data_IF_499166852528
#
_entry.id   IF_499166852528
#
_cell.length_a   1.000
_cell.length_b   1.000
_cell.length_c   1.000
_cell.angle_alpha   90.00
_cell.angle_beta   90.00
_cell.angle_gamma   90.00
#
_symmetry.space_group_name_H-M   'P 1'
#
loop_
_entity.id
_entity.type
_entity.pdbx_description
1 polymer ?
#
# COMPACT_ATOMS: atom_id res chain seq x y z
N UNK A 1 4.98 -8.65 23.38
CA UNK A 1 6.15 -6.89 23.18
C UNK A 1 6.67 -7.33 24.87
N UNK A 2 7.72 -6.44 25.21
CA UNK A 2 8.17 -6.23 26.73
C UNK A 2 7.75 -5.23 27.26
N UNK A 3 6.56 -4.64 27.76
CA UNK A 3 5.70 -3.69 27.56
C UNK A 3 6.66 -2.62 28.98
N UNK A 4 7.45 -3.38 29.69
CA UNK A 4 8.22 -2.52 30.83
C UNK A 4 9.59 -2.27 30.49
N UNK A 5 10.10 -2.63 29.22
CA UNK A 5 10.78 -1.93 28.51
C UNK A 5 11.05 -0.72 28.00
N UNK A 6 11.46 0.06 28.32
CA UNK A 6 11.11 1.52 27.46
C UNK A 6 12.97 1.89 27.43
N UNK A 7 12.96 2.23 26.00
CA UNK A 7 14.20 3.55 25.34
C UNK A 7 13.62 4.34 24.89
N UNK A 8 14.32 5.22 24.62
CA UNK A 8 14.14 6.77 24.53
C UNK A 8 15.19 6.33 22.95
N UNK A 9 14.02 7.06 21.85
CA UNK A 9 14.99 6.94 20.78
C UNK A 9 14.74 8.61 19.98
N UNK A 10 15.78 9.48 19.94
CA UNK A 10 15.59 10.84 19.04
C UNK A 10 15.35 10.19 17.82
N UNK A 11 14.13 11.05 17.29
CA UNK A 11 13.78 10.92 15.99
C UNK A 11 14.60 12.43 15.56
N UNK A 12 14.72 12.32 13.96
CA UNK A 12 15.47 13.49 13.13
C UNK A 12 14.25 14.73 12.97
N UNK A 13 14.13 15.67 12.73
CA UNK A 13 13.55 16.44 13.06
C UNK A 13 13.96 17.43 11.51
N UNK A 14 15.25 17.27 10.99
CA UNK A 14 15.93 18.60 10.29
C UNK A 14 16.79 18.98 10.14
N UNK A 15 16.76 19.13 11.83
CA UNK A 15 17.40 20.94 12.31
C UNK A 15 19.23 19.43 12.57
N UNK A 16 19.76 21.32 12.45
CA UNK A 16 21.50 20.77 12.01
C UNK A 16 21.89 19.70 13.82
N UNK A 17 21.05 19.96 14.66
CA UNK A 17 21.22 19.31 16.38
C UNK A 17 21.01 17.69 15.58
N UNK A 18 20.31 17.18 15.04
CA UNK A 18 19.60 15.90 14.26
C UNK A 18 20.19 15.17 13.11
N UNK A 19 20.89 15.87 12.23
CA UNK A 19 21.17 15.64 11.10
C UNK A 19 22.48 14.81 11.31
N UNK A 20 22.62 13.68 10.16
CA UNK A 20 23.04 12.68 9.84
C UNK A 20 24.69 13.23 10.01
N UNK A 21 25.62 12.85 10.90
CA UNK A 21 27.00 12.67 10.84
C UNK A 21 28.33 11.98 10.01
N UNK A 22 26.78 10.79 9.69
CA UNK A 22 28.05 9.64 8.93
C UNK A 22 27.57 9.98 7.37
N UNK A 23 28.14 9.15 6.60
CA UNK A 23 27.85 8.94 5.27
C UNK A 23 27.31 7.22 4.85
N UNK A 24 25.75 7.58 4.22
CA UNK A 24 25.32 6.15 4.58
C UNK A 24 26.33 5.11 3.32
N UNK A 25 26.92 3.95 3.94
CA UNK A 25 27.30 2.76 3.52
C UNK A 25 26.57 1.93 3.13
N UNK A 26 26.66 1.20 1.84
CA UNK A 26 26.31 0.13 1.25
C UNK A 26 25.43 0.61 0.69
N UNK A 27 24.49 -0.50 -0.49
CA UNK A 27 23.56 -0.08 -1.15
C UNK A 27 22.26 -0.96 -0.56
N UNK A 28 21.23 0.21 0.12
CA UNK A 28 19.88 -0.37 0.87
C UNK A 28 19.20 -0.78 0.06
N UNK A 29 18.86 -0.65 -1.48
CA UNK A 29 17.90 -2.02 -2.53
C UNK A 29 18.71 -3.15 -2.48
N UNK A 30 20.39 -3.36 -2.90
CA UNK A 30 21.04 -4.52 -2.32
C UNK A 30 20.34 -5.31 -1.31
N UNK A 31 20.35 -4.55 -0.31
CA UNK A 31 20.26 -5.54 1.16
C UNK A 31 19.16 -5.73 1.44
N UNK A 32 18.01 -5.12 0.79
CA UNK A 32 16.51 -5.62 1.04
C UNK A 32 16.23 -6.59 -0.08
N UNK A 33 16.62 -6.56 -1.22
CA UNK A 33 16.74 -7.53 -2.43
C UNK A 33 17.50 -9.12 -1.80
N UNK A 34 18.66 -8.94 -1.00
CA UNK A 34 19.28 -10.10 -0.41
C UNK A 34 18.56 -10.49 0.48
N UNK A 35 17.69 -9.76 1.77
CA UNK A 35 16.62 -10.05 2.70
C UNK A 35 15.86 -10.99 1.51
N UNK A 36 14.84 -9.90 1.27
CA UNK A 36 13.57 -10.98 0.06
C UNK A 36 13.84 -12.10 -0.66
N UNK A 37 14.90 -12.45 -0.64
CA UNK A 37 15.60 -13.62 -1.99
C UNK A 37 16.25 -14.68 -0.50
N UNK A 38 16.89 -14.54 0.30
CA UNK A 38 17.29 -15.11 1.44
C UNK A 38 15.89 -15.73 1.84
N UNK A 39 14.58 -15.00 2.30
CA UNK A 39 14.22 -15.51 3.10
C UNK A 39 12.60 -15.76 3.00
N UNK A 40 11.92 -15.17 1.61
CA UNK A 40 10.78 -14.96 1.51
C UNK A 40 10.67 -16.46 0.21
N UNK A 41 11.71 -17.11 0.22
CA UNK A 41 11.30 -18.18 -0.89
C UNK A 41 10.26 -17.91 -2.06
N UNK A 42 8.67 -18.36 -2.48
CA UNK A 42 8.60 -18.32 -3.90
C UNK A 42 7.67 -16.90 -3.39
N UNK A 43 7.77 -16.06 -2.97
CA UNK A 43 7.40 -14.90 -2.12
C UNK A 43 8.28 -14.03 -2.66
N UNK A 44 9.79 -14.19 -3.50
CA UNK A 44 10.89 -13.45 -3.17
C UNK A 44 10.09 -12.84 -4.89
N UNK A 45 9.82 -13.32 -5.79
CA UNK A 45 9.02 -12.92 -7.21
C UNK A 45 8.25 -11.47 -6.93
N UNK A 46 7.43 -11.20 -5.76
CA UNK A 46 6.86 -10.00 -5.80
C UNK A 46 7.78 -8.72 -5.80
N UNK A 47 8.98 -9.02 -5.23
CA UNK A 47 9.90 -7.34 -5.50
C UNK A 47 9.89 -7.07 -6.64
N UNK A 48 9.96 -8.16 -7.80
CA UNK A 48 9.58 -7.67 -8.95
C UNK A 48 8.40 -6.51 -9.65
N UNK A 49 7.18 -6.68 -8.47
CA UNK A 49 6.52 -5.16 -9.10
C UNK A 49 6.76 -4.13 -8.52
N UNK A 50 7.86 -4.07 -7.86
CA UNK A 50 8.66 -2.44 -7.55
C UNK A 50 9.33 -1.75 -8.81
N UNK A 51 8.94 -1.18 -9.32
CA UNK A 51 10.22 -0.39 -10.32
C UNK A 51 11.28 -0.19 -10.26
N UNK A 52 11.94 0.34 -8.87
CA UNK A 52 13.27 0.41 -8.32
C UNK A 52 13.87 -0.92 -8.22
N UNK A 53 13.23 -1.91 -8.26
CA UNK A 53 13.58 -3.42 -7.94
C UNK A 53 13.95 -3.87 -9.69
N UNK A 54 12.66 -3.66 -10.23
CA UNK A 54 12.92 -4.02 -11.41
C UNK A 54 13.59 -3.81 -12.32
N UNK A 55 14.02 -2.55 -12.97
CA UNK A 55 14.91 -1.85 -13.31
C UNK A 55 16.52 -2.39 -13.24
N UNK A 56 16.64 -2.60 -12.05
CA UNK A 56 17.94 -3.45 -11.36
C UNK A 56 18.06 -5.15 -11.78
N UNK A 57 17.33 -6.00 -12.17
CA UNK A 57 17.30 -6.77 -12.62
C UNK A 57 17.66 -7.03 -14.24
N UNK A 58 16.96 -5.84 -15.01
CA UNK A 58 17.58 -6.02 -16.61
C UNK A 58 19.04 -5.56 -16.81
N UNK A 59 19.67 -5.38 -15.74
CA UNK A 59 21.30 -5.01 -16.04
C UNK A 59 21.78 -6.46 -16.35
N UNK A 60 22.32 -6.42 -17.61
CA UNK A 60 22.74 -7.92 -18.23
C UNK A 60 23.99 -8.29 -17.39
N UNK A 61 23.85 -8.56 -16.62
CA UNK A 61 24.85 -9.15 -15.43
C UNK A 61 24.87 -10.87 -15.88
N UNK A 62 25.89 -11.78 -16.13
CA UNK A 62 25.83 -13.00 -15.68
C UNK A 62 25.83 -13.58 -14.06
N UNK A 63 25.81 -12.58 -13.02
CA UNK A 63 25.46 -12.80 -11.46
C UNK A 63 23.92 -11.65 -11.26
N UNK A 64 23.89 -11.94 -10.11
CA UNK A 64 22.92 -11.57 -9.81
C UNK A 64 23.03 -10.19 -9.02
N UNK A 65 22.50 -9.46 -9.73
CA UNK A 65 23.06 -7.87 -8.60
C UNK A 65 22.88 -7.80 -7.34
N UNK A 66 22.31 -8.31 -6.56
CA UNK A 66 21.90 -8.76 -5.52
C UNK A 66 23.25 -9.07 -4.76
N UNK A 67 23.87 -10.09 -5.38
CA UNK A 67 25.31 -10.65 -5.16
C UNK A 67 25.08 -12.19 -4.55
N UNK A 68 26.25 -12.81 -3.98
CA UNK A 68 25.96 -14.29 -3.51
C UNK A 68 24.81 -14.21 -2.19
N UNK A 69 24.30 -15.36 -2.48
CA UNK A 69 23.38 -15.55 -0.86
C UNK A 69 23.66 -17.12 -0.48
N UNK A 70 24.69 -17.81 -1.02
CA UNK A 70 25.49 -18.42 -0.07
C UNK A 70 25.24 -19.33 1.05
N UNK A 71 25.58 -17.73 1.80
CA UNK A 71 26.38 -17.28 2.94
C UNK A 71 24.75 -17.85 4.55
N UNK A 72 23.63 -16.64 3.72
CA UNK A 72 22.01 -17.29 4.01
C UNK A 72 22.00 -18.90 4.31
N UNK A 73 22.27 -19.28 3.12
CA UNK A 73 21.66 -21.10 2.82
C UNK A 73 22.45 -21.55 3.91
N UNK A 74 23.65 -21.22 4.16
CA UNK A 74 24.16 -21.92 5.05
C UNK A 74 24.09 -22.04 6.35
N UNK A 75 23.49 -20.27 6.48
CA UNK A 75 22.67 -20.26 7.88
C UNK A 75 21.24 -20.88 8.33
N UNK A 76 21.13 -21.14 7.38
CA UNK A 76 19.34 -21.52 7.16
C UNK A 76 19.74 -22.91 7.87
N UNK A 77 20.51 -23.97 6.88
CA UNK A 77 20.44 -25.05 6.65
C UNK A 77 20.98 -25.76 8.32
N UNK A 78 22.20 -24.94 8.96
CA UNK A 78 22.66 -25.00 10.10
C UNK A 78 21.42 -24.57 11.25
N UNK A 79 20.47 -23.62 11.48
CA UNK A 79 19.84 -23.29 12.29
C UNK A 79 18.59 -24.76 11.95
N UNK A 80 18.32 -25.43 13.24
CA UNK A 80 17.40 -26.57 12.80
C UNK A 80 16.01 -25.98 13.17
N UNK A 81 15.27 -26.24 12.25
CA UNK A 81 13.60 -25.46 12.50
C UNK A 81 13.08 -23.77 11.63
N UNK A 82 14.43 -23.00 10.54
CA UNK A 82 13.52 -22.30 9.84
C UNK A 82 12.25 -23.02 9.45
N UNK A 83 11.37 -22.55 9.64
CA UNK A 83 10.47 -22.17 8.97
C UNK A 83 10.32 -21.67 7.74
N UNK A 84 9.43 -22.13 6.33
CA UNK A 84 8.74 -21.30 5.08
C UNK A 84 8.26 -20.37 5.61
N UNK A 85 8.65 -18.89 4.60
CA UNK A 85 7.78 -17.63 5.02
C UNK A 85 6.26 -17.37 4.85
N UNK A 86 6.08 -18.70 4.31
CA UNK A 86 4.05 -18.90 3.99
C UNK A 86 3.50 -19.36 5.68
N UNK A 87 4.82 -19.79 6.07
CA UNK A 87 4.36 -20.00 7.83
C UNK A 87 4.20 -18.98 8.55
N UNK A 88 5.43 -17.83 8.52
CA UNK A 88 5.67 -16.44 9.25
C UNK A 88 4.01 -15.53 8.90
N UNK A 89 3.51 -15.81 7.41
CA UNK A 89 2.49 -14.59 7.15
C UNK A 89 1.22 -15.55 7.66
N UNK A 90 0.87 -16.48 7.79
CA UNK A 90 0.02 -17.29 8.45
C UNK A 90 0.24 -17.10 9.91
N UNK A 91 1.10 -16.94 10.28
CA UNK A 91 1.18 -17.01 11.82
C UNK A 91 0.63 -15.52 12.38
N UNK A 92 1.11 -14.60 11.29
CA UNK A 92 0.53 -13.46 11.70
C UNK A 92 -0.71 -12.70 10.78
N UNK A 93 -1.20 -13.66 10.82
CA UNK A 93 -2.48 -13.69 10.06
C UNK A 93 -3.30 -12.48 10.29
N UNK A 94 -3.36 -12.15 11.42
CA UNK A 94 -4.14 -10.79 12.20
C UNK A 94 -3.71 -9.63 11.19
N UNK A 95 -2.52 -9.45 11.09
CA UNK A 95 -1.45 -8.50 10.54
C UNK A 95 -2.07 -8.37 8.71
N UNK A 96 -1.71 -9.67 8.32
CA UNK A 96 -1.14 -9.31 6.74
C UNK A 96 -2.59 -9.59 5.83
N UNK A 97 -3.58 -10.44 6.62
CA UNK A 97 -4.58 -11.24 5.69
C UNK A 97 -5.87 -10.34 6.56
N UNK A 98 -6.03 -10.24 8.01
CA UNK A 98 -7.01 -9.67 8.68
C UNK A 98 -7.14 -8.24 8.44
N UNK A 99 -5.90 -7.25 8.25
CA UNK A 99 -5.78 -6.61 8.02
C UNK A 99 -5.60 -5.67 6.98
N UNK A 100 -5.73 -6.78 5.89
CA UNK A 100 -5.81 -6.49 4.69
C UNK A 100 -4.77 -6.08 3.69
N UNK A 101 -3.15 -6.36 3.95
CA UNK A 101 -1.77 -6.70 3.45
C UNK A 101 -1.88 -7.38 2.09
N UNK A 102 -2.35 -8.62 2.26
CA UNK A 102 -2.80 -9.94 1.48
C UNK A 102 -4.20 -9.93 1.13
N UNK A 103 -4.87 -9.15 0.24
CA UNK A 103 -5.99 -9.60 0.25
C UNK A 103 -6.10 -10.03 -1.26
N UNK A 104 -7.68 -10.72 -0.69
CA UNK A 104 -7.83 -12.21 -1.97
C UNK A 104 -8.32 -11.90 -3.35
N UNK A 105 -8.39 -10.19 -3.32
CA UNK A 105 -8.36 -9.51 -5.05
C UNK A 105 -8.20 -8.26 -5.17
N UNK A 106 -7.95 -8.03 -6.23
CA UNK A 106 -7.24 -6.89 -6.18
C UNK A 106 -8.61 -5.74 -7.49
N UNK A 107 -9.06 -4.83 -7.67
CA UNK A 107 -9.69 -4.66 -8.59
C UNK A 107 -9.61 -2.94 -9.31
N UNK A 108 -10.13 -2.66 -9.93
CA UNK A 108 -10.16 -1.12 -10.08
C UNK A 108 -11.47 -0.69 -10.29
N UNK A 109 -11.66 0.40 -10.29
CA UNK A 109 -13.18 1.50 -9.66
C UNK A 109 -13.27 2.24 -10.67
N UNK A 110 -14.18 1.89 -11.90
CA UNK A 110 -14.87 2.19 -12.58
C UNK A 110 -15.64 3.46 -12.18
N UNK A 111 -15.85 4.35 -12.47
CA UNK A 111 -16.85 5.47 -12.33
C UNK A 111 -17.91 5.27 -13.76
N UNK A 112 -19.38 5.31 -13.70
CA UNK A 112 -20.25 4.72 -14.62
C UNK A 112 -20.68 5.61 -15.44
N UNK A 113 -20.36 6.95 -15.50
CA UNK A 113 -20.95 7.56 -16.46
C UNK A 113 -19.95 8.55 -17.44
N UNK A 114 -18.50 8.38 -17.04
CA UNK A 114 -17.54 9.06 -17.72
C UNK A 114 -16.25 7.73 -18.50
N UNK A 115 -16.44 6.42 -17.62
CA UNK A 115 -16.27 5.00 -17.74
C UNK A 115 -14.71 5.10 -17.46
N UNK A 116 -13.79 6.23 -16.86
CA UNK A 116 -12.79 6.72 -16.46
C UNK A 116 -12.57 5.56 -14.83
N UNK A 117 -11.24 4.80 -14.83
CA UNK A 117 -10.99 4.34 -13.27
C UNK A 117 -10.37 5.05 -12.34
N UNK A 118 -10.24 4.81 -11.07
CA UNK A 118 -9.32 5.54 -10.10
C UNK A 118 -8.04 5.23 -9.82
N UNK A 119 -7.84 6.61 -10.32
CA UNK A 119 -5.61 6.10 -10.77
C UNK A 119 -4.93 6.93 -9.31
N UNK A 120 -4.30 6.02 -8.96
CA UNK A 120 -3.59 6.47 -7.90
C UNK A 120 -2.60 7.19 -8.27
N UNK A 121 -2.06 8.86 -7.73
CA UNK A 121 -0.67 8.99 -8.31
C UNK A 121 0.60 8.84 -7.96
N UNK A 122 0.88 8.32 -7.12
CA UNK A 122 1.73 8.11 -6.26
C UNK A 122 2.66 6.55 -6.88
N UNK A 123 3.89 6.08 -6.61
CA UNK A 123 4.30 5.15 -6.60
C UNK A 123 4.21 3.77 -5.74
N UNK A 124 4.53 2.79 -6.55
CA UNK A 124 4.80 1.10 -5.90
C UNK A 124 5.65 1.55 -4.48
N UNK A 125 5.43 0.98 -3.33
CA UNK A 125 6.00 1.00 -2.00
C UNK A 125 5.65 1.55 -0.71
N UNK A 126 6.59 2.66 -0.45
CA UNK A 126 6.03 3.45 0.73
C UNK A 126 6.26 4.94 0.01
N UNK A 127 5.02 5.81 0.40
CA UNK A 127 5.37 6.98 0.22
C UNK A 127 6.74 8.08 1.22
N UNK A 128 7.40 8.56 0.33
CA UNK A 128 8.64 9.10 1.02
C UNK A 128 7.65 10.94 2.04
N UNK A 129 6.57 11.08 1.76
CA UNK A 129 5.60 12.42 2.10
C UNK A 129 4.90 11.71 2.96
N UNK A 130 4.50 10.32 2.89
CA UNK A 130 3.00 9.67 3.72
C UNK A 130 1.49 10.07 3.00
N UNK A 131 1.89 11.18 2.15
CA UNK A 131 0.53 11.31 1.17
C UNK A 131 0.43 11.85 0.20
N UNK A 132 -0.20 11.19 -0.82
CA UNK A 132 -0.40 11.77 -1.74
C UNK A 132 -1.74 11.27 -2.93
N UNK A 133 -2.04 11.93 -4.15
CA UNK A 133 -3.10 12.17 -5.09
C UNK A 133 -3.81 10.96 -5.41
N UNK A 134 -5.53 11.08 -5.52
CA UNK A 134 -5.81 9.92 -6.33
C UNK A 134 -6.69 11.11 -7.16
N UNK A 135 -6.78 10.70 -8.61
CA UNK A 135 -7.88 10.87 -9.68
C UNK A 135 -8.65 10.19 -10.16
N UNK A 136 -9.93 10.22 -11.53
CA UNK A 136 -10.25 9.68 -12.61
C UNK A 136 -9.43 9.67 -13.81
N UNK A 137 -8.74 8.76 -14.37
CA UNK A 137 -8.27 8.41 -16.06
C UNK A 137 -8.84 7.22 -16.51
N UNK A 138 -8.34 7.75 -17.72
CA UNK A 138 -8.94 6.23 -18.65
C UNK A 138 -7.90 5.21 -17.85
N UNK A 139 -8.72 3.85 -18.02
CA UNK A 139 -8.49 2.79 -17.52
C UNK A 139 -7.68 2.07 -18.18
N UNK A 140 -6.34 1.92 -17.58
CA UNK A 140 -5.15 1.26 -17.90
C UNK A 140 -4.70 -0.61 -17.08
N UNK A 141 -5.26 -1.35 -17.63
CA UNK A 141 -5.05 -2.92 -17.18
C UNK A 141 -3.02 -3.08 -16.58
N UNK A 142 -2.80 -2.80 -17.39
CA UNK A 142 -1.32 -2.72 -17.32
C UNK A 142 -0.28 -1.82 -16.75
N UNK A 143 -1.38 -0.98 -15.44
CA UNK A 143 -0.83 -0.08 -14.82
C UNK A 143 -1.47 -0.62 -13.09
N UNK A 144 -0.22 -1.00 -12.40
CA UNK A 144 -1.10 -1.46 -11.50
C UNK A 144 -1.49 -0.12 -10.64
N UNK A 145 -1.39 1.20 -10.50
CA UNK A 145 -1.68 2.33 -9.94
C UNK A 145 -3.63 2.19 -10.23
N UNK A 146 -4.18 1.31 -10.99
CA UNK A 146 -5.61 1.35 -11.31
C UNK A 146 -5.70 0.70 -10.34
N UNK A 147 -5.25 -0.82 -9.75
CA UNK A 147 -5.85 -1.20 -9.17
C UNK A 147 -6.14 -0.81 -7.34
N UNK A 148 -6.75 -1.47 -6.93
CA UNK A 148 -7.30 -1.33 -5.16
C UNK A 148 -7.53 -2.35 -4.72
N UNK A 149 -7.89 -2.90 -3.41
CA UNK A 149 -8.65 -3.34 -2.68
C UNK A 149 -8.58 -2.92 -1.44
N UNK A 150 -9.70 -4.02 -0.70
CA UNK A 150 -9.99 -3.89 0.49
C UNK A 150 -8.95 -4.01 1.54
N UNK A 151 -8.79 -2.89 2.17
CA UNK A 151 -7.86 -2.92 3.51
C UNK A 151 -7.70 -2.67 4.69
N UNK A 152 -7.17 -2.85 5.49
CA UNK A 152 -7.20 -2.38 7.40
C UNK A 152 -8.50 -2.71 8.05
N UNK A 153 -8.32 -3.29 9.21
CA UNK A 153 -9.37 -4.17 10.52
C UNK A 153 -10.67 -2.96 10.44
N UNK A 154 -11.53 -4.28 10.21
CA UNK A 154 -12.80 -3.56 10.30
C UNK A 154 -12.43 -3.70 12.12
N UNK A 155 -13.37 -2.42 13.30
CA UNK A 155 -13.03 -2.28 14.41
C UNK A 155 -14.43 -3.20 14.77
N UNK A 156 -15.64 -3.21 14.23
CA UNK A 156 -16.60 -4.04 14.25
C UNK A 156 -16.20 -5.31 14.65
N UNK A 157 -15.89 -6.41 13.62
CA UNK A 157 -15.80 -7.35 13.16
C UNK A 157 -14.71 -8.22 13.54
N UNK A 158 -13.33 -7.26 14.24
CA UNK A 158 -12.09 -7.45 14.26
C UNK A 158 -11.35 -8.26 12.75
N UNK A 159 -12.12 -7.98 11.96
CA UNK A 159 -11.72 -8.99 10.80
C UNK A 159 -11.08 -7.31 9.54
N UNK A 160 -11.02 -8.11 8.09
CA UNK A 160 -10.60 -7.58 6.99
C UNK A 160 -12.41 -7.19 6.76
N UNK A 161 -12.64 -6.42 6.34
CA UNK A 161 -11.86 -4.75 6.32
C UNK A 161 -12.48 -3.69 5.76
N UNK A 162 -12.55 -2.65 6.40
CA UNK A 162 -13.32 -1.30 6.27
C UNK A 162 -12.27 -0.39 5.49
N UNK A 163 -11.29 -0.53 4.92
CA UNK A 163 -10.94 1.13 4.14
C UNK A 163 -10.69 0.61 2.58
N UNK A 164 -10.11 1.33 1.50
CA UNK A 164 -9.70 0.90 0.48
C UNK A 164 -8.33 1.09 0.23
N UNK A 165 -7.34 0.20 -0.15
CA UNK A 165 -6.43 0.46 -0.27
C UNK A 165 -5.29 0.69 -1.86
N UNK A 166 -4.60 1.33 -2.16
CA UNK A 166 -3.70 1.28 -3.27
C UNK A 166 -3.07 0.25 -3.26
N UNK A 167 -3.06 -0.63 -4.60
CA UNK A 167 -2.57 -1.58 -5.13
C UNK A 167 -0.86 -1.55 -4.45
N UNK A 168 0.26 -2.49 -4.10
CA UNK A 168 1.42 -2.70 -4.08
C UNK A 168 2.10 -1.14 -3.33
N UNK A 169 1.20 -0.47 -2.40
CA UNK A 169 1.30 0.38 -1.71
C UNK A 169 1.20 0.44 -0.18
N UNK A 170 1.64 1.39 0.64
CA UNK A 170 1.11 1.71 2.06
C UNK A 170 0.12 2.77 2.18
N UNK A 171 -0.74 2.97 1.11
CA UNK A 171 -1.59 4.48 0.98
C UNK A 171 -2.60 3.40 0.71
N UNK A 172 -3.70 4.60 1.91
CA UNK A 172 -5.40 4.39 2.07
C UNK A 172 -5.90 5.72 1.44
N UNK A 173 -7.01 5.50 1.18
CA UNK A 173 -7.79 6.69 0.38
C UNK A 173 -8.44 6.79 1.75
N UNK A 174 -8.10 8.54 1.64
CA UNK A 174 -8.00 9.17 3.23
C UNK A 174 -9.23 10.70 2.75
N UNK A 175 -10.06 10.81 1.85
CA UNK A 175 -11.04 11.69 1.64
C UNK A 175 -10.65 12.44 0.47
N UNK A 176 -12.09 13.64 0.06
CA UNK A 176 -11.41 14.20 -0.65
C UNK A 176 -10.55 15.47 -0.47
N UNK A 177 -9.85 16.23 -1.22
CA UNK A 177 -9.27 17.62 -0.95
C UNK A 177 -10.18 18.21 -2.19
N UNK A 178 -10.10 19.65 -1.74
CA UNK A 178 -10.22 20.91 -2.56
C UNK A 178 -9.56 20.72 -3.77
N UNK A 179 -10.11 21.23 -4.87
CA UNK A 179 -9.32 21.26 -5.84
C UNK A 179 -9.38 20.32 -7.02
N UNK A 180 -10.41 19.55 -6.82
CA UNK A 180 -10.66 17.87 -7.86
C UNK A 180 -9.74 16.68 -7.62
N UNK A 181 -9.36 16.75 -6.57
CA UNK A 181 -8.25 15.19 -6.17
C UNK A 181 -8.98 14.63 -4.70
N UNK A 182 -8.82 13.43 -5.06
CA UNK A 182 -9.28 12.45 -3.67
C UNK A 182 -7.39 12.03 -2.87
N UNK A 183 -7.38 12.85 -1.63
CA UNK A 183 -5.82 12.50 -1.01
C UNK A 183 -5.91 10.69 -0.14
N UNK A 184 -4.79 10.48 -0.62
CA UNK A 184 -4.43 9.22 0.63
C UNK A 184 -3.61 9.38 1.25
N UNK A 185 -3.62 9.02 2.40
CA UNK A 185 -2.24 8.30 3.23
C UNK A 185 -1.75 7.54 3.77
N UNK A 186 -0.92 7.16 4.51
CA UNK A 186 -0.53 5.71 5.45
C UNK A 186 -1.91 5.00 5.79
N UNK A 187 -1.91 3.52 5.81
CA UNK A 187 -3.22 3.11 5.68
C UNK A 187 -2.39 2.79 7.36
N UNK A 188 -3.69 2.87 8.02
CA UNK A 188 -3.75 2.25 9.68
C UNK A 188 -4.20 1.07 9.54
N UNK A 189 -3.40 -0.18 9.56
CA UNK A 189 -3.62 -1.71 9.50
C UNK A 189 -5.01 -1.72 10.23
N UNK A 190 -4.73 -1.60 11.35
CA UNK A 190 -5.36 -1.96 12.78
C UNK A 190 -6.66 -1.17 12.78
N UNK A 191 -7.31 -0.06 11.51
CA UNK A 191 -8.49 0.46 11.61
C UNK A 191 -8.93 1.56 12.58
N UNK A 192 -7.75 2.29 13.07
CA UNK A 192 -8.10 3.41 13.91
C UNK A 192 -8.18 4.61 13.59
N UNK A 193 -8.23 4.81 12.17
CA UNK A 193 -8.28 6.06 11.74
C UNK A 193 -9.70 6.36 11.18
N UNK A 194 -10.21 6.35 11.53
CA UNK A 194 -12.49 6.98 10.52
C UNK A 194 -11.92 7.24 9.31
N UNK A 195 -11.00 8.09 8.78
CA UNK A 195 -10.66 8.85 7.80
C UNK A 195 -10.84 8.26 6.89
N UNK A 196 -9.89 6.75 7.22
CA UNK A 196 -9.83 5.86 6.00
C UNK A 196 -10.80 4.43 5.76
N UNK A 197 -12.18 5.54 5.94
CA UNK A 197 -12.65 3.92 6.53
C UNK A 197 -14.09 4.31 5.29
N UNK A 198 -13.78 3.54 4.19
CA UNK A 198 -13.89 4.19 2.72
C UNK A 198 -14.66 2.14 2.17
N UNK A 199 -15.55 2.09 2.20
CA UNK A 199 -16.70 0.83 1.41
C UNK A 199 -17.43 1.39 0.08
N UNK A 200 -17.18 0.16 -0.96
CA UNK A 200 -18.14 0.25 -1.58
C UNK A 200 -19.84 -0.14 -1.56
N UNK A 201 -20.51 0.67 -1.68
CA UNK A 201 -22.18 0.71 -1.35
C UNK A 201 -22.39 -0.53 -2.36
N UNK A 202 -23.63 -1.37 -2.29
CA UNK A 202 -24.34 -2.25 -3.13
C UNK A 202 -24.99 -1.59 -4.26
N UNK A 203 -25.17 -0.01 -4.14
CA UNK A 203 -25.11 1.08 -5.44
C UNK A 203 -23.94 1.50 -5.64
N UNK A 204 -22.99 1.08 -6.01
CA UNK A 204 -21.77 1.64 -6.37
C UNK A 204 -21.17 2.36 -5.50
N UNK A 205 -21.40 3.30 -4.83
CA UNK A 205 -20.98 4.61 -4.26
C UNK A 205 -20.07 4.15 -3.71
N UNK A 206 -19.23 4.89 -3.51
CA UNK A 206 -17.51 4.78 -2.49
C UNK A 206 -17.73 5.96 -1.34
N UNK A 207 -18.63 5.21 -0.37
CA UNK A 207 -18.66 5.93 1.00
C UNK A 207 -17.92 5.46 2.14
N UNK A 208 -18.24 7.02 2.99
CA UNK A 208 -17.41 7.20 4.44
C UNK A 208 -18.83 7.72 5.25
N UNK A 209 -19.27 6.70 6.08
CA UNK A 209 -20.59 7.47 6.81
C UNK A 209 -21.29 8.05 5.65
N UNK A 210 -21.50 9.67 5.94
CA UNK A 210 -22.85 9.89 5.44
C UNK A 210 -22.44 10.37 3.63
N UNK A 211 -20.89 10.23 3.84
CA UNK A 211 -20.34 11.18 2.81
C UNK A 211 -19.80 9.93 1.50
N UNK A 212 -19.72 10.57 0.36
CA UNK A 212 -19.25 9.54 -0.72
C UNK A 212 -17.99 10.88 -1.63
N UNK A 213 -17.36 9.73 -2.19
CA UNK A 213 -16.37 10.20 -2.78
C UNK A 213 -16.77 10.16 -4.23
N UNK A 214 -17.19 11.10 -5.61
CA UNK A 214 -17.41 10.86 -6.46
C UNK A 214 -16.79 11.81 -7.58
N UNK A 215 -17.37 11.81 -9.22
CA UNK A 215 -16.65 12.94 -9.96
C UNK A 215 -16.90 14.14 -9.96
N UNK A 216 -16.06 14.59 -9.70
CA UNK A 216 -16.10 16.19 -9.96
C UNK A 216 -16.41 16.92 -11.02
N UNK A 217 -16.84 18.09 -10.98
CA UNK A 217 -17.35 19.19 -11.89
C UNK A 217 -16.33 19.40 -12.97
N UNK A 218 -15.32 19.21 -13.03
CA UNK A 218 -13.99 18.67 -14.29
C UNK A 218 -13.94 17.30 -14.68
N UNK A 219 -13.96 17.16 -15.97
CA UNK A 219 -13.33 15.47 -16.27
C UNK A 219 -12.62 15.49 -15.79
N UNK A 220 -12.09 14.07 -15.01
CA UNK A 220 -10.79 13.65 -14.31
C UNK A 220 -11.08 13.98 -13.06
N UNK A 221 -11.72 14.81 -12.26
CA UNK A 221 -11.75 15.30 -11.36
C UNK A 221 -12.06 14.64 -10.11
N UNK A 222 -12.29 14.40 -8.66
CA UNK A 222 -13.15 13.84 -7.62
C UNK A 222 -13.03 14.52 -6.73
N UNK A 223 -14.43 15.00 -6.17
CA UNK A 223 -15.16 15.68 -4.91
C UNK A 223 -15.77 14.75 -4.30
N UNK A 224 -15.70 15.29 -2.79
CA UNK A 224 -16.19 14.65 -1.64
C UNK A 224 -17.25 15.54 -1.25
N UNK A 225 -18.57 14.64 -1.02
CA UNK A 225 -19.82 15.57 -0.52
C UNK A 225 -21.15 14.16 -0.55
N UNK A 226 -21.90 14.84 0.28
CA UNK A 226 -23.01 14.13 0.74
C UNK A 226 -23.17 12.90 -0.40
N UNK A 227 -23.51 11.58 -0.35
CA UNK A 227 -24.43 10.78 -1.17
C UNK A 227 -25.46 10.83 -1.72
N UNK A 228 -25.91 11.87 -1.88
CA UNK A 228 -27.25 11.77 -2.39
C UNK A 228 -27.19 12.93 -3.43
N UNK A 229 -25.65 14.01 -3.49
CA UNK A 229 -25.43 14.65 -4.82
C UNK A 229 -25.09 14.02 -5.64
N UNK A 230 -24.37 12.51 -5.35
CA UNK A 230 -23.82 11.53 -6.45
C UNK A 230 -24.62 10.76 -7.23
N UNK A 231 -25.64 10.72 -6.77
CA UNK A 231 -27.11 9.60 -7.34
C UNK A 231 -27.78 10.82 -8.83
N UNK A 232 -27.32 11.70 -8.75
CA UNK A 232 -27.77 12.11 -10.36
C UNK A 232 -26.23 12.67 -11.42
N UNK A 233 -24.91 12.41 -11.02
CA UNK A 233 -23.92 12.48 -11.74
C UNK A 233 -22.83 11.32 -12.00
N UNK A 234 -23.29 9.99 -11.78
CA UNK A 234 -22.58 8.86 -11.64
C UNK A 234 -22.24 7.87 -10.54
N UNK A 235 -22.88 8.58 -9.00
CA UNK A 235 -22.94 7.60 -8.53
C UNK A 235 -23.93 7.04 -7.99
N UNK A 236 -23.98 5.20 -8.87
CA UNK A 236 -25.09 4.15 -8.82
C UNK A 236 -26.11 4.59 -7.87
N UNK A 237 -27.85 4.23 -8.31
CA UNK A 237 -28.46 4.64 -7.45
C UNK A 237 -28.44 4.18 -5.81
#
# INVERSE_FOLDING_TARGET
MAPQAQVAHMWRDGSAKTMARYRHVGDTFRNRARAVYAWYGEFAGKLQHYPSFASRQSSLRAKPWYGDLGDFQRVRDRLSGCRPFAWFLKRFRDIYEDGGLLPPEIFMLREEKSGKCLFFQGYAGTSGTGREGASLEPCNERDDRFFWHRGNVDRITGKCCSGLRAWNTDQCLAGGQGGGKAITGICTVAGFDQGQEWSLSPSGQLQRGSSCLGPGEQAGTLTEGACLSFRSRGGAP
#
